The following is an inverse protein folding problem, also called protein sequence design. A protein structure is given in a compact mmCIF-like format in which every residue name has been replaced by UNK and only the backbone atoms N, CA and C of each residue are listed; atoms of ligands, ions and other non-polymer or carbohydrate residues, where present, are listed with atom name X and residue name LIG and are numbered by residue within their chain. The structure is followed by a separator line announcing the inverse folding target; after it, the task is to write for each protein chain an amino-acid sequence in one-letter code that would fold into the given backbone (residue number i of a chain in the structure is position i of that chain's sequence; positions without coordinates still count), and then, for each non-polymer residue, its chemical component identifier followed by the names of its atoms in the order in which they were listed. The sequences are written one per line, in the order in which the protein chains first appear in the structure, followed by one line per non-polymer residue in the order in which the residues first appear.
data_IF_346028655718
#
_entry.id   IF_346028655718
#
_cell.length_a   1.000
_cell.length_b   1.000
_cell.length_c   1.000
_cell.angle_alpha   90.00
_cell.angle_beta   90.00
_cell.angle_gamma   90.00
#
_symmetry.space_group_name_H-M   'P 1'
#
loop_
_entity.id
_entity.type
_entity.pdbx_description
1 polymer ?
#
# COMPACT_ATOMS: atom_id res chain seq x y z
N UNK A 1 -0.26 -9.44 -10.35
CA UNK A 1 -2.29 -10.26 -10.17
C UNK A 1 -3.06 -9.15 -10.99
N UNK A 2 -3.78 -9.61 -11.86
CA UNK A 2 -4.51 -8.83 -12.60
C UNK A 2 -5.21 -8.14 -11.34
N UNK A 3 -6.17 -8.85 -10.41
CA UNK A 3 -7.12 -8.38 -9.62
C UNK A 3 -6.34 -7.26 -8.46
N UNK A 4 -5.06 -7.42 -8.16
CA UNK A 4 -4.32 -6.58 -7.39
C UNK A 4 -4.07 -4.85 -8.11
N UNK A 5 -4.04 -5.49 -9.33
CA UNK A 5 -3.76 -4.05 -9.99
C UNK A 5 -5.01 -3.57 -10.45
N UNK A 6 -6.39 -4.13 -10.61
CA UNK A 6 -7.27 -3.34 -10.51
C UNK A 6 -7.54 -3.05 -9.63
N UNK A 7 -7.46 -3.29 -8.11
CA UNK A 7 -8.12 -2.51 -6.97
C UNK A 7 -7.02 -1.34 -6.94
N UNK A 8 -5.99 -1.37 -7.20
CA UNK A 8 -4.98 -0.61 -6.59
C UNK A 8 -5.10 0.88 -7.37
N UNK A 9 -5.90 0.36 -8.79
CA UNK A 9 -5.78 1.44 -9.28
C UNK A 9 -7.37 2.08 -9.77
N UNK A 10 -8.27 1.72 -9.00
CA UNK A 10 -9.50 1.49 -8.60
C UNK A 10 -9.82 3.55 -8.15
N UNK A 11 -10.81 3.97 -9.00
CA UNK A 11 -10.91 5.79 -8.59
C UNK A 11 -11.73 5.63 -7.03
N UNK A 12 -11.07 6.55 -6.67
CA UNK A 12 -11.57 7.35 -5.11
C UNK A 12 -12.52 7.99 -5.17
N UNK A 13 -12.37 8.54 -6.56
CA UNK A 13 -13.62 9.96 -6.74
C UNK A 13 -15.30 9.55 -6.34
N UNK A 14 -15.52 10.46 -5.66
CA UNK A 14 -17.11 10.74 -5.43
C UNK A 14 -16.97 10.63 -3.51
N UNK A 15 -16.51 10.01 -3.23
CA UNK A 15 -16.47 9.83 -2.00
C UNK A 15 -14.98 11.02 -0.79
N UNK A 16 -16.08 12.17 -0.40
CA UNK A 16 -15.53 12.95 0.34
C UNK A 16 -14.94 12.24 1.78
N UNK A 17 -13.18 12.62 2.01
CA UNK A 17 -12.24 11.89 2.86
C UNK A 17 -11.96 13.39 3.66
N UNK A 18 -12.48 13.79 4.62
CA UNK A 18 -11.89 14.99 5.42
C UNK A 18 -10.56 14.83 5.99
N UNK A 19 -10.17 13.57 6.76
CA UNK A 19 -9.13 13.18 7.10
C UNK A 19 -8.37 12.00 6.53
N UNK A 20 -7.16 11.97 6.44
CA UNK A 20 -6.08 10.72 5.68
C UNK A 20 -5.57 10.74 6.71
N UNK A 21 -5.66 8.97 7.24
CA UNK A 21 -4.37 8.69 8.46
C UNK A 21 -3.21 7.85 7.14
N UNK A 22 -2.22 8.24 7.78
CA UNK A 22 -1.15 7.76 6.80
C UNK A 22 0.20 6.49 7.86
N UNK A 23 -0.10 5.34 8.27
CA UNK A 23 0.64 4.15 8.51
C UNK A 23 1.74 4.11 7.95
N UNK A 24 3.51 3.61 8.33
CA UNK A 24 4.36 2.77 7.75
C UNK A 24 4.85 1.85 8.50
N UNK A 25 5.15 0.72 7.83
CA UNK A 25 5.39 -0.47 8.24
C UNK A 25 6.45 -0.70 7.09
N UNK A 26 7.54 -1.44 8.27
CA UNK A 26 8.73 -2.09 8.07
C UNK A 26 9.08 -4.06 8.33
N UNK A 27 8.70 -4.41 6.60
CA UNK A 27 8.58 -5.65 6.48
C UNK A 27 10.46 -5.87 5.78
N UNK A 28 10.10 -6.69 6.91
CA UNK A 28 11.77 -8.09 6.63
C UNK A 28 11.42 -8.78 5.16
N UNK A 29 11.87 -8.69 3.64
CA UNK A 29 11.33 -9.57 2.89
C UNK A 29 12.37 -10.27 2.38
N UNK A 30 12.58 -11.54 1.97
CA UNK A 30 13.63 -12.37 1.13
C UNK A 30 13.18 -12.46 -0.38
N UNK A 31 14.26 -11.58 -0.68
CA UNK A 31 13.88 -11.57 -2.09
C UNK A 31 15.55 -12.17 -2.65
N UNK A 32 15.18 -13.00 -3.71
CA UNK A 32 16.45 -13.56 -4.56
C UNK A 32 17.90 -13.75 -3.58
N UNK A 33 17.12 -14.43 -3.02
CA UNK A 33 17.89 -15.29 -1.48
C UNK A 33 18.40 -14.45 -0.30
N UNK A 34 18.18 -13.05 -0.76
CA UNK A 34 18.90 -11.72 0.23
C UNK A 34 17.84 -11.46 1.02
N UNK A 35 18.50 -11.04 2.20
CA UNK A 35 16.97 -10.29 2.62
C UNK A 35 17.32 -8.81 2.88
N UNK A 36 15.89 -8.19 2.31
CA UNK A 36 16.05 -6.81 2.28
C UNK A 36 14.80 -5.98 3.42
N UNK A 37 15.27 -4.99 4.05
CA UNK A 37 13.90 -4.11 5.15
C UNK A 37 13.35 -3.39 4.19
N UNK A 38 12.17 -3.64 4.06
CA UNK A 38 11.33 -2.64 3.15
C UNK A 38 10.70 -2.16 3.92
N UNK A 39 10.12 -0.43 2.91
CA UNK A 39 8.70 0.03 3.69
C UNK A 39 7.36 0.28 3.34
N UNK A 40 6.40 0.16 3.50
CA UNK A 40 5.28 0.09 3.20
C UNK A 40 4.71 1.09 3.86
N UNK A 41 3.59 2.15 3.30
CA UNK A 41 3.11 3.23 3.32
C UNK A 41 1.74 2.73 3.09
N UNK A 42 0.55 2.66 4.07
CA UNK A 42 -0.82 2.42 4.33
C UNK A 42 -1.36 3.86 4.10
N UNK A 43 -2.59 3.70 3.56
CA UNK A 43 -3.28 5.46 3.55
C UNK A 43 -4.78 4.97 3.83
N UNK A 44 -5.55 5.46 4.81
CA UNK A 44 -6.80 5.35 5.10
C UNK A 44 -7.75 6.56 5.12
N UNK A 45 -8.75 6.52 4.75
CA UNK A 45 -9.35 7.60 4.82
C UNK A 45 -11.28 7.41 4.59
#
# INVERSE_FOLDING_TARGET
DPMVNEWQNRSLSGTNYPYLMTDVLYIKVREDHECFLKAAILRSG
#
